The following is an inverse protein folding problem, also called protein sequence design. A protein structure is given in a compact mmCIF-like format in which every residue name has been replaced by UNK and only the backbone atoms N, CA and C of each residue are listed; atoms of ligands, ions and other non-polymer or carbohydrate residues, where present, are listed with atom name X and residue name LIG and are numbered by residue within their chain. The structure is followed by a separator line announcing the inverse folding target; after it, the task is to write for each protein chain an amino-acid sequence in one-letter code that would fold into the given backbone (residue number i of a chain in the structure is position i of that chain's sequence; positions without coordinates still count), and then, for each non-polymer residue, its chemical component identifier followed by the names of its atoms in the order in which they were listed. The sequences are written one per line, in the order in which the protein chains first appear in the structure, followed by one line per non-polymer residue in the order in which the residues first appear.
data_IF_070517791977
#
_entry.id   IF_070517791977
#
_cell.length_a   1.000
_cell.length_b   1.000
_cell.length_c   1.000
_cell.angle_alpha   90.00
_cell.angle_beta   90.00
_cell.angle_gamma   90.00
#
_symmetry.space_group_name_H-M   'P 1'
#
loop_
_entity.id
_entity.type
_entity.pdbx_description
1 polymer ?
#
# COMPACT_ATOMS: atom_id res chain seq x y z
N UNK A 1 19.25 20.20 -26.90
CA UNK A 1 18.15 19.14 -27.19
C UNK A 1 17.08 19.94 -26.56
N UNK A 2 15.85 19.85 -27.53
CA UNK A 2 14.45 20.49 -27.23
C UNK A 2 13.52 19.79 -26.75
N UNK A 3 13.03 20.36 -25.80
CA UNK A 3 11.91 19.47 -24.58
C UNK A 3 11.01 18.30 -25.09
N UNK A 4 10.63 18.71 -26.36
CA UNK A 4 10.12 17.74 -26.96
C UNK A 4 10.67 16.47 -27.60
N UNK A 5 11.63 16.22 -27.91
CA UNK A 5 12.53 15.10 -27.76
C UNK A 5 12.68 14.33 -26.77
N UNK A 6 12.74 15.25 -25.11
CA UNK A 6 12.84 14.18 -24.39
C UNK A 6 11.81 13.82 -23.39
N UNK A 7 10.16 14.72 -23.90
CA UNK A 7 9.21 13.68 -23.59
C UNK A 7 8.71 12.78 -24.50
N UNK A 8 9.48 12.76 -25.63
CA UNK A 8 9.25 11.48 -26.44
C UNK A 8 10.31 10.44 -26.29
N UNK A 9 11.22 10.97 -25.66
CA UNK A 9 12.03 9.24 -24.87
C UNK A 9 11.72 9.14 -23.96
N UNK A 10 10.66 9.86 -23.21
CA UNK A 10 10.10 9.44 -21.63
C UNK A 10 9.02 8.44 -22.39
N UNK A 11 8.59 8.96 -23.23
CA UNK A 11 7.22 8.41 -23.46
C UNK A 11 6.99 7.19 -24.62
N UNK A 12 7.96 6.93 -25.40
CA UNK A 12 8.88 5.52 -25.81
C UNK A 12 9.26 4.72 -24.99
N UNK A 13 10.14 5.04 -23.31
CA UNK A 13 11.03 4.36 -22.79
C UNK A 13 9.77 3.94 -21.84
N UNK A 14 8.61 4.90 -21.42
CA UNK A 14 7.50 4.24 -20.50
C UNK A 14 6.83 3.34 -21.29
N UNK A 15 6.40 3.39 -22.73
CA UNK A 15 5.86 2.09 -23.86
C UNK A 15 6.70 0.81 -23.89
N UNK A 16 7.78 1.18 -23.84
CA UNK A 16 8.98 -0.11 -24.48
C UNK A 16 9.30 -0.92 -23.21
N UNK A 17 8.39 -0.38 -21.71
CA UNK A 17 8.43 -0.81 -20.68
C UNK A 17 7.37 -1.89 -20.74
N UNK A 18 6.53 -1.89 -21.36
CA UNK A 18 4.91 -2.52 -21.15
C UNK A 18 5.13 -4.29 -21.62
N UNK A 19 5.35 -5.01 -20.76
CA UNK A 19 5.54 -6.59 -20.58
C UNK A 19 5.01 -7.17 -21.96
N UNK A 20 5.49 -7.52 -22.52
CA UNK A 20 5.01 -8.67 -23.79
C UNK A 20 4.25 -9.57 -22.85
N UNK A 21 2.87 -9.73 -22.97
CA UNK A 21 2.69 -11.20 -22.10
C UNK A 21 2.87 -12.47 -22.63
N UNK A 22 3.93 -12.28 -22.36
CA UNK A 22 4.86 -13.96 -22.15
C UNK A 22 4.46 -14.39 -20.62
N UNK A 23 3.69 -15.26 -20.50
CA UNK A 23 3.29 -16.46 -18.81
C UNK A 23 4.78 -16.27 -18.33
N UNK A 24 4.03 -15.35 -16.97
CA UNK A 24 5.45 -15.01 -16.21
C UNK A 24 5.76 -17.07 -15.81
N UNK A 25 7.08 -16.79 -15.77
CA UNK A 25 7.48 -18.32 -14.57
C UNK A 25 6.69 -17.32 -12.87
N UNK A 26 6.91 -17.97 -12.07
CA UNK A 26 6.74 -18.19 -10.58
C UNK A 26 7.38 -17.03 -10.39
N UNK A 27 6.63 -16.00 -10.05
CA UNK A 27 7.18 -14.79 -8.88
C UNK A 27 8.35 -14.67 -8.63
N UNK A 28 9.91 -15.03 -8.76
CA UNK A 28 10.85 -15.01 -7.63
C UNK A 28 10.80 -13.86 -7.05
N UNK A 29 11.73 -14.39 -5.66
CA UNK A 29 12.05 -13.21 -4.62
C UNK A 29 13.59 -12.80 -4.68
N UNK A 30 14.12 -11.69 -4.93
CA UNK A 30 15.63 -11.31 -4.85
C UNK A 30 15.82 -10.65 -3.05
N UNK A 31 16.22 -10.64 -1.99
CA UNK A 31 15.96 -10.39 -0.91
C UNK A 31 17.31 -10.04 -0.66
N UNK A 32 17.82 -8.63 -0.25
CA UNK A 32 18.77 -8.03 0.28
C UNK A 32 18.53 -7.64 1.67
N UNK A 33 19.33 -7.55 2.50
CA UNK A 33 19.85 -7.45 3.88
C UNK A 33 20.09 -5.99 3.89
N UNK A 34 19.84 -4.93 4.16
CA UNK A 34 20.29 -3.63 4.23
C UNK A 34 20.44 -3.18 5.49
N UNK A 35 21.78 -2.90 6.31
CA UNK A 35 21.77 -2.05 7.42
C UNK A 35 21.82 -0.71 7.45
N UNK A 36 21.51 -0.04 8.06
CA UNK A 36 21.83 1.66 8.40
C UNK A 36 23.01 1.71 9.14
N UNK A 37 23.90 1.71 8.69
CA UNK A 37 24.92 2.06 9.74
C UNK A 37 25.12 3.05 10.28
N UNK A 38 24.77 4.14 9.70
CA UNK A 38 24.76 6.12 10.34
C UNK A 38 23.97 6.90 9.33
N UNK A 39 23.56 8.03 9.77
CA UNK A 39 22.88 9.13 9.60
C UNK A 39 23.83 9.89 9.42
N UNK A 40 24.25 10.78 8.17
CA UNK A 40 25.09 11.30 8.07
C UNK A 40 24.94 13.05 7.61
N UNK A 41 25.41 14.21 8.25
CA UNK A 41 24.97 15.38 7.67
C UNK A 41 25.61 15.65 6.50
N UNK A 42 24.89 15.87 5.23
CA UNK A 42 25.75 15.82 4.06
C UNK A 42 25.69 17.44 3.61
N UNK A 43 25.09 18.26 4.07
CA UNK A 43 25.19 19.81 4.16
C UNK A 43 25.44 21.02 4.94
N UNK A 44 25.68 21.49 5.39
CA UNK A 44 25.78 22.72 6.27
C UNK A 44 24.67 23.08 6.36
N UNK A 45 23.78 23.14 7.46
CA UNK A 45 22.51 23.55 7.80
C UNK A 45 22.51 25.50 8.26
N UNK A 46 23.58 25.76 8.57
CA UNK A 46 24.30 26.93 9.09
C UNK A 46 25.49 27.51 8.43
N UNK A 47 25.72 27.42 7.04
CA UNK A 47 26.85 28.41 6.76
C UNK A 47 27.46 29.40 6.98
N UNK A 48 28.54 29.94 8.14
CA UNK A 48 29.20 31.52 8.00
C UNK A 48 30.03 31.66 7.97
N UNK A 49 29.62 32.97 7.11
CA UNK A 49 30.32 33.66 5.98
C UNK A 49 30.37 33.28 4.89
N UNK A 50 30.87 34.15 3.56
CA UNK A 50 30.65 34.02 2.50
C UNK A 50 31.19 32.96 1.27
N UNK A 51 32.23 32.72 1.69
CA UNK A 51 33.39 31.41 0.98
C UNK A 51 32.50 29.99 1.35
N UNK A 52 32.16 30.22 2.76
CA UNK A 52 31.32 28.92 3.27
C UNK A 52 29.97 28.72 2.49
N UNK A 53 29.58 29.93 2.32
CA UNK A 53 27.80 29.72 2.22
C UNK A 53 28.26 29.39 0.48
N UNK A 54 29.07 30.37 -0.48
CA UNK A 54 29.29 29.91 -1.61
C UNK A 54 29.63 27.99 -1.88
N UNK A 55 30.31 27.46 -1.02
CA UNK A 55 30.95 26.02 -0.73
C UNK A 55 29.46 25.29 -0.47
N UNK A 56 28.89 26.01 0.59
CA UNK A 56 27.50 24.88 1.09
C UNK A 56 26.50 25.25 -0.39
N UNK A 57 26.55 26.07 -1.27
CA UNK A 57 25.91 26.07 -2.19
C UNK A 57 26.18 25.34 -3.28
N UNK A 58 27.56 24.99 -3.73
CA UNK A 58 27.89 24.15 -4.50
C UNK A 58 28.13 22.30 -4.04
N UNK A 59 27.90 22.06 -2.83
CA UNK A 59 28.02 20.95 -2.26
C UNK A 59 25.85 20.68 -2.15
N UNK A 60 25.53 21.22 -1.81
CA UNK A 60 23.85 21.04 -2.33
C UNK A 60 23.58 20.74 -3.65
N UNK A 61 23.68 21.76 -4.31
CA UNK A 61 23.75 21.56 -5.92
C UNK A 61 24.27 19.96 -6.14
N UNK A 62 25.40 19.62 -5.95
CA UNK A 62 25.76 18.10 -5.86
C UNK A 62 24.91 16.99 -5.17
N UNK A 63 24.65 17.52 -4.12
CA UNK A 63 24.05 15.97 -3.64
C UNK A 63 22.77 16.13 -3.85
N UNK A 64 22.40 17.27 -4.37
CA UNK A 64 20.51 17.34 -5.33
C UNK A 64 20.43 16.46 -6.28
N UNK A 65 21.80 16.52 -7.31
CA UNK A 65 21.78 15.87 -8.10
C UNK A 65 21.86 14.46 -7.98
N UNK A 66 23.42 13.77 -6.91
CA UNK A 66 22.92 12.95 -6.26
C UNK A 66 21.66 12.03 -5.92
N UNK A 67 21.12 12.78 -4.98
CA UNK A 67 19.45 12.30 -4.66
C UNK A 67 18.75 11.73 -5.91
N UNK A 68 18.68 13.06 -7.11
CA UNK A 68 17.67 12.44 -7.89
C UNK A 68 17.74 11.20 -9.01
N UNK A 69 19.22 11.21 -9.24
CA UNK A 69 19.36 9.91 -9.28
C UNK A 69 19.69 8.75 -8.43
N UNK A 70 19.90 8.80 -7.49
CA UNK A 70 19.97 7.71 -6.07
C UNK A 70 18.11 7.34 -6.81
N UNK A 71 17.28 8.11 -6.37
CA UNK A 71 15.85 8.32 -6.32
C UNK A 71 15.38 7.36 -7.43
N UNK A 72 15.65 7.52 -8.67
CA UNK A 72 15.06 7.56 -9.88
C UNK A 72 16.03 6.68 -10.42
N UNK A 73 17.09 6.33 -10.11
CA UNK A 73 17.75 5.10 -10.95
C UNK A 73 18.29 4.30 -10.14
N UNK A 74 18.97 4.57 -9.19
CA UNK A 74 19.74 3.82 -8.27
C UNK A 74 19.10 2.60 -7.16
N UNK A 75 18.12 3.41 -6.55
CA UNK A 75 16.78 2.57 -5.99
C UNK A 75 15.87 1.62 -6.43
N UNK A 76 15.26 1.58 -7.90
CA UNK A 76 14.46 1.02 -8.88
C UNK A 76 14.99 0.40 -9.07
N UNK A 77 16.21 0.11 -9.92
CA UNK A 77 16.76 -0.45 -10.53
C UNK A 77 18.56 -0.66 -10.73
N UNK A 78 18.69 -0.34 -9.40
CA UNK A 78 20.33 -1.46 -9.41
C UNK A 78 20.45 -1.68 -8.02
N UNK A 79 19.69 -2.45 -7.09
CA UNK A 79 19.29 -2.53 -5.97
C UNK A 79 20.93 -3.21 -5.86
N UNK A 80 21.75 -3.58 -5.98
CA UNK A 80 23.26 -3.94 -5.63
C UNK A 80 24.14 -4.14 -4.73
N UNK A 81 24.71 -5.12 -4.68
CA UNK A 81 25.76 -5.14 -3.29
C UNK A 81 26.45 -3.79 -2.67
N UNK A 82 26.78 -3.87 -1.20
CA UNK A 82 28.16 -3.11 -1.04
C UNK A 82 27.72 -1.87 0.15
N UNK A 83 28.82 -0.93 0.03
CA UNK A 83 27.60 0.26 0.89
C UNK A 83 27.86 1.17 -0.41
N UNK A 84 26.22 2.57 0.30
CA UNK A 84 25.59 2.85 -0.33
C UNK A 84 25.43 3.78 0.81
N UNK A 85 24.99 4.99 -0.22
CA UNK A 85 24.35 6.37 0.43
C UNK A 85 22.92 6.20 -0.11
N UNK A 86 22.03 6.56 1.16
CA UNK A 86 20.48 6.50 0.76
C UNK A 86 20.31 7.92 1.08
N UNK A 87 20.12 8.88 0.12
CA UNK A 87 19.38 10.25 0.76
C UNK A 87 18.36 10.64 1.20
N UNK A 88 18.10 11.64 2.12
CA UNK A 88 16.45 11.88 2.69
C UNK A 88 15.76 12.35 1.99
N UNK A 89 14.52 12.22 1.27
CA UNK A 89 13.41 12.32 0.36
C UNK A 89 13.12 13.42 1.26
N UNK A 90 12.96 14.30 2.55
CA UNK A 90 12.11 14.99 3.19
C UNK A 90 13.28 15.51 3.44
N UNK A 91 14.24 15.57 4.54
CA UNK A 91 15.66 15.93 4.84
C UNK A 91 16.72 15.96 3.85
N UNK A 92 16.74 17.39 3.46
CA UNK A 92 17.92 17.63 2.38
C UNK A 92 19.21 17.83 2.80
N UNK A 93 19.05 17.87 3.91
CA UNK A 93 20.58 18.04 4.60
C UNK A 93 21.30 17.00 5.00
N UNK A 94 20.36 15.37 5.33
CA UNK A 94 20.97 14.00 5.72
C UNK A 94 20.75 13.17 4.32
N UNK A 95 21.98 12.08 4.62
CA UNK A 95 21.59 10.44 4.17
C UNK A 95 22.27 9.71 5.03
N UNK A 96 21.91 8.54 4.56
CA UNK A 96 22.38 7.55 5.19
C UNK A 96 23.13 6.66 4.79
N UNK A 97 23.73 6.32 5.21
CA UNK A 97 25.01 4.91 5.14
C UNK A 97 24.16 3.84 5.38
N UNK A 98 24.67 2.71 4.33
CA UNK A 98 23.58 1.66 4.57
C UNK A 98 24.77 0.64 3.36
N UNK A 99 24.76 -0.95 5.07
CA UNK A 99 25.71 -1.70 3.95
C UNK A 99 24.61 -2.61 3.09
N UNK A 100 24.23 -3.20 2.08
CA UNK A 100 23.60 -4.11 1.33
C UNK A 100 24.47 -5.28 1.24
N UNK A 101 23.67 -6.30 1.55
CA UNK A 101 24.32 -7.70 1.07
C UNK A 101 23.01 -9.01 0.92
N UNK A 102 23.29 -9.23 -0.50
CA UNK A 102 22.74 -10.53 -1.16
C UNK A 102 21.83 -11.78 0.14
N UNK A 103 20.78 -12.23 0.24
CA UNK A 103 20.82 -12.81 1.05
C UNK A 103 20.67 -13.95 0.33
N UNK A 104 20.94 -15.34 0.60
CA UNK A 104 21.50 -16.33 -0.05
C UNK A 104 20.21 -17.68 0.61
N UNK A 105 20.59 -17.99 1.78
CA UNK A 105 19.28 -18.44 2.48
C UNK A 105 19.02 -18.00 3.84
N UNK A 106 18.17 -18.25 4.83
CA UNK A 106 17.88 -18.49 6.38
C UNK A 106 19.04 -18.07 6.94
N UNK A 107 19.73 -19.34 6.73
CA UNK A 107 21.20 -19.03 7.94
C UNK A 107 22.40 -17.77 7.52
N UNK A 108 21.93 -17.27 6.56
CA UNK A 108 22.90 -16.10 6.13
C UNK A 108 22.16 -14.98 6.53
N UNK A 109 20.38 -14.82 6.32
CA UNK A 109 20.22 -13.97 6.95
C UNK A 109 20.45 -13.71 8.23
N UNK A 110 20.22 -14.85 9.37
CA UNK A 110 20.43 -14.97 10.57
C UNK A 110 22.13 -14.53 11.17
N UNK A 111 22.75 -15.02 10.30
CA UNK A 111 24.50 -14.37 10.48
C UNK A 111 24.56 -13.14 9.83
N UNK A 112 23.79 -12.34 8.68
CA UNK A 112 24.04 -10.94 8.77
C UNK A 112 23.62 -10.15 9.60
N UNK A 113 22.12 -10.78 10.97
CA UNK A 113 21.51 -9.91 11.88
C UNK A 113 22.48 -10.01 13.06
N UNK A 114 23.67 -10.61 13.19
CA UNK A 114 24.48 -11.14 13.85
C UNK A 114 23.97 -12.50 15.52
N UNK A 115 22.95 -13.58 14.46
CA UNK A 115 22.58 -14.24 15.49
C UNK A 115 23.33 -15.32 15.06
N UNK A 116 23.75 -15.45 14.29
CA UNK A 116 24.92 -16.60 13.69
C UNK A 116 23.85 -17.79 14.23
N UNK A 117 22.47 -18.18 13.62
CA UNK A 117 21.63 -19.17 13.70
C UNK A 117 20.95 -19.09 15.22
N UNK A 118 20.80 -18.59 15.81
CA UNK A 118 20.37 -18.21 16.92
C UNK A 118 19.29 -17.11 17.26
N UNK A 119 17.90 -17.58 16.53
CA UNK A 119 16.70 -16.53 16.73
C UNK A 119 16.78 -15.60 18.37
N UNK A 120 16.96 -16.53 19.07
CA UNK A 120 16.46 -16.17 20.58
C UNK A 120 17.92 -14.54 20.52
N UNK A 121 18.27 -14.34 20.36
CA UNK A 121 19.56 -13.36 20.05
C UNK A 121 18.73 -12.35 18.64
N UNK A 122 17.95 -12.89 18.55
CA UNK A 122 17.30 -11.06 17.65
C UNK A 122 16.30 -10.22 18.08
N UNK A 123 16.55 -9.02 17.58
CA UNK A 123 15.34 -7.91 18.63
C UNK A 123 14.58 -8.29 17.81
N UNK A 124 13.59 -7.49 18.22
CA UNK A 124 11.83 -7.95 17.88
C UNK A 124 11.41 -7.42 16.53
N UNK A 125 12.36 -6.47 15.81
CA UNK A 125 12.26 -5.64 14.69
C UNK A 125 12.95 -6.61 14.25
N UNK A 126 14.30 -7.81 14.32
CA UNK A 126 14.93 -8.20 13.62
C UNK A 126 14.24 -9.21 13.14
N UNK A 127 13.67 -9.98 14.61
CA UNK A 127 12.71 -10.96 14.47
C UNK A 127 11.20 -10.89 12.89
N UNK A 128 10.70 -9.94 12.83
CA UNK A 128 9.90 -9.37 11.84
C UNK A 128 10.44 -9.13 10.53
N UNK A 129 11.97 -8.85 10.67
CA UNK A 129 12.32 -8.67 8.88
C UNK A 129 12.49 -10.32 8.75
N UNK A 130 12.94 -11.42 9.64
CA UNK A 130 12.96 -12.36 9.40
C UNK A 130 11.79 -13.25 9.06
N UNK A 131 10.10 -12.64 9.68
CA UNK A 131 9.04 -13.03 9.17
C UNK A 131 8.80 -12.92 7.95
N UNK A 132 9.21 -11.48 7.70
CA UNK A 132 8.66 -10.79 5.92
C UNK A 132 9.46 -11.78 5.37
N UNK A 133 10.84 -12.33 5.39
CA UNK A 133 11.65 -13.03 4.50
C UNK A 133 11.07 -14.56 4.34
N UNK A 134 10.25 -15.23 5.50
CA UNK A 134 9.79 -16.07 5.21
C UNK A 134 8.56 -16.29 5.04
N UNK A 135 7.60 -15.01 5.03
CA UNK A 135 6.65 -15.31 4.42
C UNK A 135 6.63 -15.43 3.24
N UNK A 136 7.47 -14.95 2.41
CA UNK A 136 7.64 -15.11 0.66
C UNK A 136 7.77 -16.53 -0.18
N UNK A 137 8.01 -17.38 0.95
CA UNK A 137 7.17 -18.79 1.00
C UNK A 137 6.06 -19.50 1.71
N UNK A 138 5.15 -18.30 2.02
CA UNK A 138 4.09 -18.59 2.90
C UNK A 138 3.08 -19.24 1.41
N UNK A 139 1.96 -20.01 2.13
CA UNK A 139 0.93 -20.17 1.10
C UNK A 139 0.37 -18.82 0.86
N UNK A 140 -0.11 -18.03 1.46
CA UNK A 140 -0.51 -16.99 0.91
C UNK A 140 -0.08 -15.93 0.12
N UNK A 141 1.15 -15.60 -0.23
CA UNK A 141 1.73 -15.21 -1.26
C UNK A 141 2.49 -16.42 -2.30
N UNK A 142 2.21 -17.61 -2.16
CA UNK A 142 1.91 -18.58 -3.12
C UNK A 142 0.96 -18.47 -4.46
N UNK A 143 0.12 -18.61 -3.32
CA UNK A 143 -1.36 -18.52 -4.38
C UNK A 143 -1.70 -17.34 -5.38
N UNK A 144 -1.24 -15.96 -4.63
CA UNK A 144 -1.31 -14.92 -5.34
C UNK A 144 0.06 -14.45 -6.70
N UNK A 145 1.02 -15.54 -6.21
CA UNK A 145 1.76 -15.37 -7.49
C UNK A 145 1.56 -15.72 -8.92
N UNK A 146 0.33 -16.60 -8.90
CA UNK A 146 -0.52 -17.21 -9.99
C UNK A 146 -1.19 -16.00 -10.63
N UNK A 147 -1.56 -14.57 -9.90
CA UNK A 147 -1.58 -13.30 -10.67
C UNK A 147 -0.85 -12.70 -11.42
N UNK A 148 0.41 -12.64 -10.81
CA UNK A 148 1.71 -11.66 -11.42
C UNK A 148 1.20 -11.88 -12.98
N UNK A 149 1.30 -10.84 -13.95
CA UNK A 149 1.03 -10.91 -15.43
C UNK A 149 2.54 -10.10 -15.99
N UNK A 150 3.28 -9.58 -14.78
CA UNK A 150 4.42 -8.87 -15.67
C UNK A 150 5.88 -8.73 -15.02
N UNK A 151 6.51 -9.47 -14.09
CA UNK A 151 7.46 -9.38 -13.18
C UNK A 151 8.20 -10.98 -12.86
N UNK A 152 9.01 -11.18 -13.49
CA UNK A 152 9.87 -12.17 -13.10
C UNK A 152 10.55 -12.27 -12.06
N UNK A 153 10.84 -11.17 -11.14
CA UNK A 153 11.53 -10.98 -9.80
C UNK A 153 11.38 -9.77 -9.39
N UNK A 154 11.00 -9.70 -7.74
CA UNK A 154 10.63 -9.13 -6.87
C UNK A 154 11.89 -8.85 -5.84
N UNK A 155 12.56 -7.29 -5.96
CA UNK A 155 13.59 -7.45 -5.12
C UNK A 155 12.66 -6.89 -3.65
N UNK A 156 13.33 -7.45 -2.28
CA UNK A 156 12.95 -7.00 -1.08
C UNK A 156 14.06 -6.48 0.06
N UNK A 157 13.71 -5.35 -0.09
CA UNK A 157 14.63 -4.75 0.72
C UNK A 157 14.63 -4.95 2.29
N UNK A 158 14.82 -5.76 2.85
CA UNK A 158 15.12 -5.68 4.55
C UNK A 158 16.20 -4.81 5.12
N UNK A 159 15.13 -3.79 5.73
CA UNK A 159 16.14 -2.83 5.90
C UNK A 159 16.15 -2.59 7.75
N UNK A 160 17.52 -3.34 8.21
CA UNK A 160 17.62 -3.09 9.57
C UNK A 160 18.25 -1.66 10.22
N UNK A 161 17.84 -1.83 10.92
CA UNK A 161 17.62 -0.11 11.66
C UNK A 161 18.54 -0.36 13.19
N UNK A 162 18.44 -1.68 13.36
CA UNK A 162 18.98 -2.06 14.84
C UNK A 162 19.96 -1.74 15.54
N UNK A 163 20.26 -0.72 16.78
CA UNK A 163 21.58 0.12 17.30
C UNK A 163 21.07 1.44 16.60
N UNK A 164 19.77 1.65 16.58
CA UNK A 164 19.68 3.81 16.00
C UNK A 164 18.20 3.48 16.90
N UNK A 165 18.54 4.80 17.69
CA UNK A 165 17.50 4.81 18.64
C UNK A 165 16.46 6.00 17.85
N UNK A 166 15.42 5.49 16.69
CA UNK A 166 14.43 5.94 15.97
C UNK A 166 13.36 6.62 16.84
N UNK A 167 13.67 6.82 18.05
CA UNK A 167 12.59 7.83 18.97
C UNK A 167 13.17 9.35 19.11
N UNK A 168 14.75 9.33 18.51
CA UNK A 168 15.20 10.60 18.73
C UNK A 168 14.96 11.25 17.60
N UNK A 169 14.47 12.45 17.71
CA UNK A 169 13.74 13.96 16.94
C UNK A 169 14.53 13.86 15.56
N UNK A 170 16.31 13.72 15.70
CA UNK A 170 17.24 13.37 14.71
C UNK A 170 17.12 12.58 13.81
N UNK A 171 16.36 11.36 13.62
CA UNK A 171 15.92 10.51 12.84
C UNK A 171 14.50 10.71 12.34
N UNK A 172 13.97 10.94 12.47
CA UNK A 172 12.45 11.26 12.13
C UNK A 172 12.05 11.34 10.57
N UNK A 173 12.90 11.69 9.66
CA UNK A 173 13.00 11.55 8.47
C UNK A 173 13.49 9.72 7.72
N UNK A 174 13.81 9.39 8.91
CA UNK A 174 14.40 7.89 8.40
C UNK A 174 12.89 7.06 8.53
N UNK A 175 11.92 7.64 9.66
CA UNK A 175 10.80 6.58 9.72
C UNK A 175 9.87 7.23 8.59
N UNK A 176 10.22 7.94 7.56
CA UNK A 176 9.57 8.42 6.76
C UNK A 176 10.03 7.80 5.20
N UNK A 177 11.39 7.41 5.22
CA UNK A 177 12.49 7.22 4.00
C UNK A 177 12.37 5.46 3.72
N UNK A 178 12.52 5.35 5.23
CA UNK A 178 12.48 3.66 4.89
C UNK A 178 10.68 3.13 5.69
N UNK A 179 10.04 3.59 5.65
CA UNK A 179 8.77 2.96 5.69
C UNK A 179 8.48 1.66 4.37
N UNK A 180 7.61 0.93 5.13
CA UNK A 180 7.16 0.05 4.33
C UNK A 180 6.75 0.07 3.38
N UNK A 181 6.95 -0.16 1.89
CA UNK A 181 6.18 0.35 0.79
C UNK A 181 6.54 -0.49 -0.35
N UNK A 182 5.95 -0.40 -1.49
CA UNK A 182 6.12 -1.12 -3.00
C UNK A 182 6.03 -0.30 -4.23
N UNK A 183 7.23 -0.12 -4.66
CA UNK A 183 7.28 0.36 -5.63
C UNK A 183 6.39 -0.85 -7.20
N UNK A 184 5.99 -1.41 -6.79
CA UNK A 184 5.64 -2.80 -7.49
C UNK A 184 6.90 -4.13 -7.99
N UNK A 185 8.26 -2.92 -8.08
CA UNK A 185 9.23 -3.76 -8.44
C UNK A 185 10.05 -3.86 -7.06
N UNK A 186 9.94 -3.35 -6.45
CA UNK A 186 10.74 -3.34 -4.88
C UNK A 186 9.74 -3.26 -3.73
N UNK A 187 10.22 -4.07 -2.93
CA UNK A 187 9.21 -3.87 -1.83
C UNK A 187 10.50 -3.44 -0.48
N UNK A 188 9.60 -2.70 0.10
CA UNK A 188 11.10 -1.94 1.49
C UNK A 188 9.79 -2.55 2.67
N UNK A 189 10.75 -3.26 3.90
CA UNK A 189 10.94 -3.54 5.17
C UNK A 189 11.84 -2.92 5.71
N UNK A 190 11.23 -2.35 6.99
CA UNK A 190 12.28 -1.93 8.51
C UNK A 190 11.73 -2.29 9.52
N UNK A 191 12.75 -2.47 10.14
CA UNK A 191 12.60 -3.26 11.67
C UNK A 191 11.99 -2.37 12.68
N UNK A 192 12.23 -0.89 12.38
CA UNK A 192 11.89 -0.07 13.45
C UNK A 192 10.57 0.13 13.86
N UNK A 193 9.48 0.13 12.53
CA UNK A 193 8.35 0.31 12.80
C UNK A 193 7.79 -2.00 13.16
N UNK A 194 8.44 -2.44 13.89
CA UNK A 194 8.06 -3.79 14.09
C UNK A 194 9.22 -3.79 15.83
N UNK A 195 9.47 -3.04 16.39
CA UNK A 195 10.01 -3.03 17.36
C UNK A 195 9.53 -2.92 18.80
N UNK A 196 8.66 -4.05 18.95
CA UNK A 196 7.89 -4.92 19.34
C UNK A 196 7.45 -6.14 20.00
N UNK A 197 6.94 -6.90 21.02
CA UNK A 197 7.00 -8.04 21.19
C UNK A 197 6.00 -9.09 20.24
N UNK A 198 6.23 -10.00 19.27
CA UNK A 198 5.25 -10.37 19.25
C UNK A 198 4.60 -9.58 17.52
N UNK A 199 5.81 -8.73 16.96
CA UNK A 199 5.37 -8.52 15.25
C UNK A 199 5.61 -9.05 14.61
N UNK A 200 5.75 -10.41 14.66
CA UNK A 200 5.93 -10.88 13.15
C UNK A 200 4.78 -11.21 12.14
N UNK A 201 3.58 -11.24 13.15
CA UNK A 201 2.65 -11.35 12.17
C UNK A 201 1.79 -10.24 11.24
N UNK A 202 2.24 -8.85 11.97
CA UNK A 202 2.02 -7.89 11.56
C UNK A 202 3.39 -7.81 10.43
N UNK A 203 4.47 -7.97 10.60
CA UNK A 203 5.34 -7.83 9.45
C UNK A 203 5.15 -9.10 8.05
N UNK A 204 4.50 -10.05 8.28
CA UNK A 204 3.89 -11.21 7.44
C UNK A 204 2.93 -10.39 6.85
N UNK A 205 1.81 -9.72 7.63
CA UNK A 205 0.55 -9.48 6.67
C UNK A 205 1.16 -7.85 6.15
N UNK A 206 1.80 -7.21 6.40
CA UNK A 206 2.76 -6.13 5.66
C UNK A 206 3.80 -6.55 4.36
N UNK A 207 3.90 -7.96 4.47
CA UNK A 207 5.09 -8.06 3.55
C UNK A 207 3.65 -8.83 2.25
N UNK A 208 2.68 -9.11 2.51
CA UNK A 208 1.74 -9.60 1.87
C UNK A 208 1.14 -8.45 1.43
N UNK A 209 1.08 -7.44 2.08
CA UNK A 209 0.19 -5.88 1.64
C UNK A 209 1.24 -5.45 0.19
N UNK A 210 2.78 -5.50 0.58
CA UNK A 210 3.42 -5.28 -0.50
C UNK A 210 3.62 -5.79 -1.93
N UNK A 211 3.66 -7.11 -1.26
CA UNK A 211 3.73 -8.38 -2.60
C UNK A 211 2.04 -8.16 -3.24
N UNK A 212 0.86 -7.45 -2.86
CA UNK A 212 -0.25 -7.51 -3.26
C UNK A 212 -0.26 -5.82 -4.73
N UNK A 213 0.30 -4.81 -3.99
CA UNK A 213 0.89 -4.03 -4.66
C UNK A 213 2.14 -3.94 -5.71
N UNK A 214 2.92 -5.42 -5.34
CA UNK A 214 4.07 -5.41 -6.97
C UNK A 214 3.19 -6.22 -7.74
N UNK A 215 1.62 -7.27 -7.24
CA UNK A 215 0.94 -7.67 -8.39
C UNK A 215 -0.39 -6.80 -9.21
N UNK A 216 -0.55 -5.45 -8.70
CA UNK A 216 -0.94 -4.23 -9.16
C UNK A 216 -0.15 -3.27 -10.32
N UNK A 217 -1.08 -3.12 -11.77
CA UNK A 217 -0.69 -2.36 -12.97
C UNK A 217 -1.21 -1.15 -12.52
N UNK A 218 -2.74 -0.60 -12.00
CA UNK A 218 -2.95 0.42 -11.84
C UNK A 218 -1.76 1.37 -11.45
N UNK A 219 -1.63 2.71 -12.47
CA UNK A 219 -1.59 3.77 -12.19
C UNK A 219 -2.43 4.91 -10.90
N UNK A 220 -1.86 5.05 -9.72
CA UNK A 220 -3.21 6.22 -9.19
C UNK A 220 -3.10 6.95 -9.60
N UNK A 221 -3.93 8.50 -8.86
CA UNK A 221 -4.25 9.82 -9.86
C UNK A 221 -3.13 10.40 -9.53
N UNK A 222 -2.58 11.33 -11.22
CA UNK A 222 -1.56 12.04 -11.15
C UNK A 222 -1.12 12.93 -10.11
N UNK A 223 -1.62 13.66 -9.76
CA UNK A 223 -2.03 14.45 -8.70
C UNK A 223 -2.84 14.19 -7.11
N UNK A 224 -1.79 14.16 -6.20
CA UNK A 224 -2.46 13.95 -4.54
C UNK A 224 -3.53 12.91 -4.78
N UNK A 225 -2.57 11.83 -4.67
CA UNK A 225 -3.46 10.16 -5.08
C UNK A 225 -4.32 10.09 -4.01
N UNK A 226 -3.35 10.13 -2.57
CA UNK A 226 -3.58 10.10 -1.56
C UNK A 226 -4.30 11.50 -0.58
N UNK A 227 -4.29 12.99 -1.30
CA UNK A 227 -4.43 14.28 -1.07
C UNK A 227 -3.36 14.92 -0.67
N UNK A 228 -2.80 16.08 -0.59
CA UNK A 228 -1.77 16.58 -0.50
C UNK A 228 -0.52 16.44 0.30
N UNK A 229 -1.03 15.71 1.94
CA UNK A 229 -0.24 15.11 2.18
C UNK A 229 0.83 14.36 1.94
N UNK A 230 -0.20 13.15 1.07
CA UNK A 230 0.65 11.92 0.87
C UNK A 230 0.12 11.29 1.63
N UNK A 231 -0.26 10.93 2.79
CA UNK A 231 -0.26 10.04 3.90
C UNK A 231 -1.73 8.92 3.34
N UNK A 232 -2.02 7.69 3.32
CA UNK A 232 -3.11 7.09 3.05
C UNK A 232 -3.85 6.29 4.64
N UNK A 233 -4.77 6.53 5.03
CA UNK A 233 -5.60 5.57 5.84
C UNK A 233 -6.86 4.41 5.16
N UNK A 234 -7.15 3.54 6.15
CA UNK A 234 -8.03 2.33 5.37
C UNK A 234 -9.37 3.58 5.44
N UNK A 235 -9.63 4.18 6.23
CA UNK A 235 -11.05 4.84 6.49
C UNK A 235 -10.67 6.35 5.42
N UNK A 236 -9.77 6.49 4.66
CA UNK A 236 -9.23 8.20 4.35
C UNK A 236 -10.47 7.84 3.10
N UNK A 237 -11.05 8.99 2.36
CA UNK A 237 -11.37 9.06 1.43
C UNK A 237 -10.33 9.72 -0.09
N UNK A 238 -9.61 8.85 -0.22
CA UNK A 238 -8.69 9.42 -1.64
C UNK A 238 -8.97 9.34 -3.18
N UNK A 239 -8.43 9.48 -4.01
CA UNK A 239 -8.47 8.96 -5.33
C UNK A 239 -9.30 7.70 -5.67
N UNK A 240 -10.19 7.62 -6.73
CA UNK A 240 -10.32 6.12 -7.46
C UNK A 240 -9.86 5.10 -7.22
N UNK A 241 -8.49 5.90 -7.71
CA UNK A 241 -7.35 4.72 -8.48
C UNK A 241 -6.87 4.50 -6.85
N UNK A 242 -6.69 5.00 -6.36
CA UNK A 242 -5.39 4.84 -4.86
C UNK A 242 -6.49 4.14 -4.09
N UNK A 243 -7.66 4.15 -3.84
CA UNK A 243 -8.05 3.70 -2.64
C UNK A 243 -8.35 2.14 -3.41
N UNK A 244 -8.67 1.94 -4.90
CA UNK A 244 -8.84 0.53 -5.40
C UNK A 244 -7.55 0.01 -4.84
N UNK A 245 -6.25 0.43 -5.28
CA UNK A 245 -5.29 -0.26 -5.03
C UNK A 245 -4.47 -0.53 -3.56
N UNK A 246 -5.10 0.52 -2.62
CA UNK A 246 -4.70 0.17 -1.30
C UNK A 246 -5.85 -0.95 -0.90
N UNK A 247 -7.16 -0.65 -1.15
CA UNK A 247 -8.14 -1.71 -1.22
C UNK A 247 -7.91 -2.95 -1.43
N UNK A 248 -6.84 -3.32 -2.53
CA UNK A 248 -6.42 -4.22 -3.18
C UNK A 248 -5.85 -4.95 -2.25
N UNK A 249 -4.64 -4.41 -1.46
CA UNK A 249 -3.62 -5.06 -0.45
C UNK A 249 -4.92 -5.33 0.66
N UNK A 250 -5.14 -4.39 1.18
CA UNK A 250 -6.11 -4.59 2.61
C UNK A 250 -6.90 -6.22 2.32
N UNK A 251 -7.43 -6.07 0.97
CA UNK A 251 -8.66 -6.97 0.77
C UNK A 251 -7.36 -8.56 0.92
N UNK A 252 -6.69 -8.75 0.40
CA UNK A 252 -6.08 -9.90 0.45
C UNK A 252 -4.83 -10.03 2.35
N UNK A 253 -5.26 -9.19 3.12
CA UNK A 253 -4.54 -9.74 4.52
C UNK A 253 -5.81 -9.40 5.09
N UNK A 254 -7.15 -8.97 4.67
CA UNK A 254 -8.20 -9.57 5.26
C UNK A 254 -8.81 -11.10 5.30
N UNK A 255 -8.03 -11.67 3.85
CA UNK A 255 -8.26 -12.98 3.60
C UNK A 255 -7.78 -13.87 4.66
N UNK A 256 -6.39 -13.23 4.92
CA UNK A 256 -5.66 -14.30 5.91
C UNK A 256 -5.69 -14.02 7.32
N UNK A 257 -6.59 -12.65 7.45
CA UNK A 257 -6.34 -12.32 8.63
C UNK A 257 -7.39 -11.78 9.43
N UNK A 258 -8.74 -12.60 10.36
CA UNK A 258 -10.05 -12.17 10.53
C UNK A 258 -9.76 -10.85 11.39
N UNK A 259 -8.60 -10.60 11.92
CA UNK A 259 -8.44 -9.37 12.93
C UNK A 259 -8.66 -7.91 11.97
N UNK A 260 -7.59 -8.29 10.98
CA UNK A 260 -7.62 -7.38 9.63
C UNK A 260 -8.88 -7.29 9.69
N UNK A 261 -9.56 -8.23 9.01
CA UNK A 261 -10.81 -8.05 8.39
C UNK A 261 -11.87 -7.22 9.25
N UNK A 262 -11.66 -7.66 10.78
CA UNK A 262 -12.56 -6.90 11.46
C UNK A 262 -12.25 -5.41 12.12
N UNK A 263 -11.05 -4.85 11.77
CA UNK A 263 -10.74 -3.74 11.96
C UNK A 263 -10.58 -3.21 10.53
N UNK A 264 -10.62 -3.30 9.28
CA UNK A 264 -11.24 -2.73 8.48
C UNK A 264 -12.78 -2.12 8.49
N UNK A 265 -13.62 -2.75 8.90
CA UNK A 265 -15.16 -2.84 9.04
C UNK A 265 -15.16 -1.94 10.17
N UNK A 266 -14.62 -1.99 11.38
CA UNK A 266 -14.56 -1.06 12.58
C UNK A 266 -14.11 0.65 12.36
N UNK A 267 -12.97 0.32 10.89
CA UNK A 267 -12.31 2.06 11.11
C UNK A 267 -13.69 2.41 9.78
N UNK A 268 -14.22 1.98 8.46
CA UNK A 268 -14.79 2.40 7.60
C UNK A 268 -16.15 3.07 7.90
N UNK A 269 -16.88 3.07 9.21
CA UNK A 269 -17.67 3.40 9.56
C UNK A 269 -17.50 5.27 9.62
N UNK A 270 -16.04 5.58 10.28
CA UNK A 270 -16.22 7.18 10.19
C UNK A 270 -14.77 7.28 9.21
N UNK A 271 -15.09 8.21 8.35
CA UNK A 271 -14.39 8.93 7.29
C UNK A 271 -14.01 9.87 7.11
N UNK A 272 -12.42 9.86 6.96
CA UNK A 272 -11.45 10.92 6.91
C UNK A 272 -11.47 11.54 5.71
N UNK A 273 -11.50 12.96 5.46
CA UNK A 273 -11.07 14.03 4.83
C UNK A 273 -10.03 14.59 4.58
N UNK A 274 -9.13 14.74 3.88
CA UNK A 274 -8.24 15.44 4.09
C UNK A 274 -8.51 17.05 3.74
N UNK A 275 -8.54 18.36 3.84
CA UNK A 275 -8.41 19.40 3.64
C UNK A 275 -8.09 20.04 2.44
N UNK A 276 -8.74 20.81 1.49
CA UNK A 276 -8.00 21.04 0.33
C UNK A 276 -7.47 22.12 0.35
N UNK A 277 -7.78 22.83 1.60
CA UNK A 277 -6.65 24.17 2.29
C UNK A 277 -5.40 24.00 2.65
N UNK A 278 -5.48 22.97 3.25
CA UNK A 278 -3.94 22.83 4.83
C UNK A 278 -3.93 21.41 4.84
N UNK A 279 -2.66 21.01 4.14
CA UNK A 279 -1.98 19.79 4.47
C UNK A 279 -2.04 18.91 5.83
N UNK A 280 -2.55 17.61 5.46
CA UNK A 280 -2.04 16.99 7.16
C UNK A 280 -3.35 17.33 8.04
N UNK A 281 -4.71 18.16 7.53
CA UNK A 281 -5.41 18.28 8.16
C UNK A 281 -6.92 17.97 7.74
N UNK A 282 -7.65 16.72 8.21
CA UNK A 282 -8.55 16.54 8.23
C UNK A 282 -9.83 16.75 8.79
N UNK A 283 -10.53 16.23 8.03
CA UNK A 283 -12.30 16.15 8.88
C UNK A 283 -12.81 14.88 8.67
N UNK A 284 -13.26 14.53 10.15
CA UNK A 284 -13.97 13.42 10.26
C UNK A 284 -15.70 13.03 9.98
N UNK A 285 -15.90 12.24 9.23
CA UNK A 285 -17.13 12.06 8.44
C UNK A 285 -17.87 11.24 8.89
N UNK A 286 -19.35 10.71 9.48
CA UNK A 286 -19.97 9.10 9.45
C UNK A 286 -19.83 8.95 7.65
N UNK A 287 -19.38 7.76 7.86
CA UNK A 287 -19.94 7.45 6.68
C UNK A 287 -21.59 7.51 5.77
N UNK A 288 -22.46 7.45 6.69
CA UNK A 288 -23.81 8.47 6.47
C UNK A 288 -23.88 9.56 6.13
N UNK A 289 -22.99 10.69 6.15
CA UNK A 289 -22.53 11.61 5.20
C UNK A 289 -22.50 11.66 4.36
N UNK A 290 -21.82 10.79 3.61
CA UNK A 290 -21.25 10.65 2.32
C UNK A 290 -21.99 9.92 1.12
N UNK A 291 -21.70 10.56 0.16
CA UNK A 291 -22.29 9.99 -1.19
C UNK A 291 -22.07 8.31 -1.79
N UNK A 292 -22.87 7.77 -1.84
CA UNK A 292 -22.21 6.46 -2.51
C UNK A 292 -21.01 6.03 -3.15
N UNK A 293 -20.89 7.24 -4.33
CA UNK A 293 -19.51 7.66 -5.50
C UNK A 293 -18.18 7.69 -4.40
N UNK A 294 -18.45 8.82 -3.36
CA UNK A 294 -17.77 8.76 -2.16
C UNK A 294 -17.18 7.81 -1.20
N UNK A 295 -17.76 6.52 -0.80
CA UNK A 295 -17.66 5.92 -0.38
C UNK A 295 -16.69 4.89 -1.27
N UNK A 296 -17.28 4.21 -2.50
CA UNK A 296 -16.30 3.76 -3.10
C UNK A 296 -15.16 4.70 -3.79
N UNK A 297 -14.58 5.69 -2.85
CA UNK A 297 -13.41 6.31 -3.32
C UNK A 297 -12.46 5.97 -1.74
N UNK A 298 -12.93 5.35 -1.03
CA UNK A 298 -12.20 4.84 0.66
C UNK A 298 -11.62 3.31 0.58
N UNK A 299 -10.61 3.42 0.74
CA UNK A 299 -9.66 2.02 0.65
C UNK A 299 -10.50 0.91 1.22
N UNK A 300 -10.97 1.20 2.91
CA UNK A 300 -11.56 0.08 3.72
C UNK A 300 -12.78 0.04 3.00
N UNK A 301 -13.62 0.83 2.32
CA UNK A 301 -14.77 0.32 1.71
C UNK A 301 -14.37 -0.45 0.40
N UNK A 302 -13.45 -0.44 -0.41
CA UNK A 302 -13.00 -1.67 -1.98
C UNK A 302 -12.78 -2.53 -1.14
N UNK A 303 -11.83 -2.81 0.17
CA UNK A 303 -11.04 -3.98 0.57
C UNK A 303 -12.52 -4.68 0.97
N UNK A 304 -13.66 -3.86 1.83
CA UNK A 304 -14.65 -4.80 2.17
C UNK A 304 -15.92 -5.45 0.97
N UNK A 305 -16.02 -4.68 -0.17
CA UNK A 305 -16.33 -5.41 -1.06
C UNK A 305 -15.75 -6.40 -1.82
N UNK A 306 -14.33 -6.29 -2.29
CA UNK A 306 -13.88 -7.55 -2.52
C UNK A 306 -13.84 -8.34 -1.96
N UNK A 307 -13.78 -8.48 -0.50
CA UNK A 307 -13.56 -9.64 0.81
C UNK A 307 -14.85 -10.15 0.69
N UNK A 308 -16.12 -9.19 0.97
CA UNK A 308 -17.65 -10.21 0.78
C UNK A 308 -17.77 -10.67 -0.34
N UNK A 309 -17.34 -10.41 -1.60
CA UNK A 309 -17.88 -11.16 -3.21
C UNK A 309 -16.52 -12.36 -3.08
N UNK A 310 -15.57 -12.03 -2.46
CA UNK A 310 -14.57 -13.53 -1.82
C UNK A 310 -15.33 -14.33 -1.28
N UNK A 311 -16.15 -14.11 -0.39
CA UNK A 311 -16.43 -14.79 1.08
C UNK A 311 -17.39 -15.48 0.54
N UNK A 312 -18.89 -14.41 0.40
CA UNK A 312 -20.01 -15.11 0.33
C UNK A 312 -20.71 -15.39 -1.38
N UNK A 313 -19.67 -15.00 -2.62
CA UNK A 313 -20.11 -15.79 -3.77
C UNK A 313 -19.90 -17.32 -3.83
N UNK A 314 -20.32 -18.28 -4.15
CA UNK A 314 -19.97 -19.21 -4.69
C UNK A 314 -18.68 -19.01 -5.36
N UNK A 315 -17.55 -19.72 -4.66
CA UNK A 315 -16.09 -20.03 -5.49
C UNK A 315 -15.59 -18.25 -5.68
N UNK A 316 -16.29 -17.44 -4.41
CA UNK A 316 -16.05 -16.02 -4.74
C UNK A 316 -14.38 -15.65 -4.72
N UNK A 317 -13.86 -16.38 -4.22
CA UNK A 317 -12.06 -15.71 -4.19
C UNK A 317 -11.38 -16.27 -5.54
N UNK A 318 -11.68 -17.58 -6.16
CA UNK A 318 -11.40 -17.53 -8.06
C UNK A 318 -12.09 -16.43 -8.38
N UNK A 319 -13.22 -16.45 -8.60
CA UNK A 319 -13.83 -15.01 -9.72
C UNK A 319 -12.93 -13.93 -9.01
N UNK A 320 -13.05 -13.08 -7.65
CA UNK A 320 -12.29 -11.84 -7.48
C UNK A 320 -11.08 -11.99 -7.85
N UNK A 321 -10.04 -12.83 -7.89
CA UNK A 321 -8.50 -13.57 -8.61
C UNK A 321 -8.85 -13.14 -10.04
N UNK A 322 -9.65 -13.67 -10.81
CA UNK A 322 -9.49 -13.89 -12.36
C UNK A 322 -9.84 -12.53 -12.92
N UNK A 323 -11.01 -12.07 -11.96
CA UNK A 323 -11.70 -10.48 -12.29
C UNK A 323 -10.59 -9.58 -12.25
N UNK A 324 -9.49 -9.75 -11.17
CA UNK A 324 -8.26 -8.88 -11.17
C UNK A 324 -7.69 -9.28 -12.21
N UNK A 325 -7.35 -10.22 -12.33
CA UNK A 325 -6.12 -10.30 -13.78
C UNK A 325 -6.46 -10.31 -15.15
N UNK A 326 -8.09 -10.28 -15.43
CA UNK A 326 -8.57 -9.37 -16.50
C UNK A 326 -8.72 -8.35 -16.88
N UNK A 327 -9.15 -7.53 -15.34
CA UNK A 327 -9.16 -6.19 -15.53
C UNK A 327 -7.72 -5.48 -15.03
N UNK A 328 -6.50 -6.00 -15.13
CA UNK A 328 -4.99 -5.63 -14.54
C UNK A 328 -4.63 -4.57 -15.84
N UNK A 329 -5.04 -3.59 -15.86
CA UNK A 329 -4.46 -2.30 -16.81
C UNK A 329 -4.23 -1.52 -16.07
N UNK A 330 -3.58 -0.39 -16.38
CA UNK A 330 -3.20 1.01 -16.46
C UNK A 330 -4.12 1.44 -15.16
N UNK A 331 -5.34 1.67 -15.98
CA UNK A 331 -6.53 2.88 -16.15
C UNK A 331 -7.66 2.28 -15.08
N UNK A 332 -7.74 0.92 -14.24
CA UNK A 332 -8.50 0.22 -13.74
C UNK A 332 -8.85 1.10 -12.50
N UNK A 333 -10.11 0.83 -11.82
CA UNK A 333 -10.37 0.93 -10.20
C UNK A 333 -11.35 0.23 -9.48
N UNK A 334 -12.09 -0.10 -9.03
CA UNK A 334 -13.27 -1.35 -8.19
C UNK A 334 -14.02 -1.36 -8.97
N UNK A 335 -14.72 -0.18 -9.94
CA UNK A 335 -15.55 -0.07 -11.03
C UNK A 335 -15.66 -1.26 -12.31
N UNK A 336 -14.27 -1.67 -12.51
CA UNK A 336 -13.23 -2.37 -13.59
C UNK A 336 -13.82 -3.80 -13.13
N UNK A 337 -13.09 -3.72 -11.81
CA UNK A 337 -12.45 -5.64 -11.37
C UNK A 337 -14.42 -6.16 -11.08
N UNK A 338 -15.48 -5.19 -10.17
CA UNK A 338 -16.72 -5.48 -10.63
C UNK A 338 -17.44 -6.21 -11.63
N UNK A 339 -17.37 -5.09 -12.74
CA UNK A 339 -17.90 -5.20 -13.99
C UNK A 339 -17.19 -6.28 -14.95
N UNK A 340 -16.03 -6.82 -14.55
CA UNK A 340 -14.67 -7.89 -15.28
C UNK A 340 -15.62 -9.15 -14.36
N UNK A 341 -15.73 -9.07 -13.42
CA UNK A 341 -16.52 -10.11 -12.33
C UNK A 341 -17.77 -10.50 -12.94
N UNK A 342 -18.90 -9.54 -12.75
CA UNK A 342 -20.17 -9.50 -13.54
C UNK A 342 -20.46 -9.95 -14.74
N UNK A 343 -19.68 -9.97 -15.69
CA UNK A 343 -19.38 -9.96 -17.22
C UNK A 343 -19.00 -11.40 -17.10
N UNK A 344 -17.92 -12.05 -16.27
CA UNK A 344 -17.67 -13.66 -16.60
C UNK A 344 -19.17 -13.91 -16.03
N UNK A 345 -20.05 -14.09 -14.86
CA UNK A 345 -20.86 -15.04 -14.00
C UNK A 345 -21.72 -13.77 -13.74
N UNK A 346 -22.57 -14.09 -14.76
CA UNK A 346 -23.92 -12.74 -14.79
C UNK A 346 -25.00 -13.61 -13.56
N UNK A 347 -25.00 -15.06 -13.39
CA UNK A 347 -25.40 -15.45 -12.01
C UNK A 347 -25.24 -14.47 -10.85
N UNK A 348 -24.22 -13.97 -11.09
CA UNK A 348 -23.88 -13.61 -9.38
C UNK A 348 -24.36 -11.90 -9.30
N UNK A 349 -24.45 -11.74 -10.53
CA UNK A 349 -24.98 -9.98 -10.36
C UNK A 349 -25.87 -9.48 -9.47
N UNK A 350 -26.80 -10.16 -8.95
CA UNK A 350 -27.72 -9.92 -8.17
C UNK A 350 -26.94 -9.61 -6.36
N UNK A 351 -26.24 -10.78 -6.38
CA UNK A 351 -25.48 -10.70 -4.78
C UNK A 351 -24.46 -9.70 -4.87
N UNK A 352 -23.46 -9.75 -6.12
CA UNK A 352 -22.70 -8.80 -6.30
C UNK A 352 -23.34 -7.03 -6.16
N UNK A 353 -24.61 -6.73 -6.91
CA UNK A 353 -25.33 -5.36 -6.81
C UNK A 353 -25.52 -5.26 -5.04
N UNK A 354 -26.13 -6.07 -4.44
CA UNK A 354 -26.39 -5.89 -2.60
C UNK A 354 -25.25 -5.68 -1.92
N UNK A 355 -23.87 -7.10 -2.34
CA UNK A 355 -22.77 -6.18 -2.01
C UNK A 355 -22.24 -4.87 -1.83
N UNK A 356 -22.60 -4.38 -2.96
CA UNK A 356 -21.92 -3.09 -3.59
C UNK A 356 -22.97 -2.11 -2.46
N UNK A 357 -24.42 -2.21 -2.91
CA UNK A 357 -25.82 -1.51 -2.16
C UNK A 357 -25.45 -1.41 -0.83
N UNK A 358 -25.05 -2.23 0.31
CA UNK A 358 -24.37 -2.71 1.50
C UNK A 358 -23.48 -1.71 2.33
N UNK A 359 -22.67 -1.86 1.34
CA UNK A 359 -21.27 -1.42 1.28
C UNK A 359 -21.24 0.53 1.30
N UNK A 360 -22.00 1.01 0.05
CA UNK A 360 -22.23 1.85 0.07
C UNK A 360 -23.74 2.51 0.97
N UNK A 361 -24.34 1.74 1.77
CA UNK A 361 -25.30 2.27 2.30
C UNK A 361 -26.26 2.66 1.99
N UNK A 362 -27.25 2.04 0.67
CA UNK A 362 -27.60 2.09 -0.14
C UNK A 362 -28.15 3.25 -1.37
N UNK A 363 -26.70 3.89 -1.21
CA UNK A 363 -26.29 5.90 -1.53
C UNK A 363 -26.57 5.68 -3.03
N UNK A 364 -25.54 4.38 -3.88
CA UNK A 364 -25.40 4.47 -5.10
C UNK A 364 -27.01 4.75 -5.75
N UNK A 365 -26.92 5.45 -6.83
CA UNK A 365 -28.15 5.45 -7.56
C UNK A 365 -28.08 4.46 -8.54
N UNK A 366 -29.29 3.64 -9.36
CA UNK A 366 -29.67 2.63 -10.40
C UNK A 366 -28.15 3.12 -11.25
N UNK A 367 -28.09 4.10 -11.81
CA UNK A 367 -27.60 4.53 -12.71
C UNK A 367 -25.84 3.69 -12.48
N UNK A 368 -25.60 4.63 -11.43
CA UNK A 368 -24.12 4.25 -10.71
C UNK A 368 -24.11 2.68 -10.55
N UNK A 369 -24.96 2.46 -10.17
CA UNK A 369 -24.71 0.74 -9.91
C UNK A 369 -24.64 -0.01 -10.92
N UNK A 370 -25.35 0.61 -12.46
CA UNK A 370 -24.82 0.01 -13.54
C UNK A 370 -23.73 0.10 -13.69
N UNK A 371 -23.10 0.96 -13.32
CA UNK A 371 -21.95 1.58 -14.02
C UNK A 371 -21.01 0.97 -13.53
N UNK A 372 -20.92 0.39 -12.41
CA UNK A 372 -20.12 -0.95 -11.58
C UNK A 372 -20.14 -2.21 -12.52
N UNK A 373 -21.33 -2.82 -12.43
CA UNK A 373 -21.85 -3.75 -12.75
C UNK A 373 -21.82 -4.12 -14.20
N UNK A 374 -22.11 -3.50 -14.95
CA UNK A 374 -22.62 -3.07 -16.40
C UNK A 374 -24.04 -3.29 -16.67
N UNK A 375 -24.11 -2.71 -17.88
CA UNK A 375 -25.38 -2.21 -18.25
C UNK A 375 -25.91 -3.44 -19.16
N UNK A 376 -26.05 -4.58 -18.86
CA UNK A 376 -27.05 -5.65 -19.30
C UNK A 376 -28.20 -5.63 -18.92
N UNK A 377 -29.03 -6.67 -19.50
CA UNK A 377 -30.40 -7.27 -19.46
C UNK A 377 -30.66 -7.71 -17.62
N UNK A 378 -29.58 -8.74 -17.30
CA UNK A 378 -29.39 -9.62 -16.31
C UNK A 378 -29.22 -7.98 -15.43
N UNK A 379 -27.83 -7.53 -15.55
CA UNK A 379 -27.79 -6.47 -14.29
C UNK A 379 -28.92 -5.49 -14.08
N UNK A 380 -29.75 -5.13 -15.09
CA UNK A 380 -30.75 -3.97 -15.10
C UNK A 380 -32.08 -4.63 -14.43
N UNK A 381 -32.33 -6.51 -14.42
CA UNK A 381 -33.10 -6.48 -13.24
C UNK A 381 -32.62 -7.26 -11.96
N UNK A 382 -31.39 -7.18 -12.02
CA UNK A 382 -30.79 -7.41 -10.68
C UNK A 382 -30.77 -6.10 -9.51
N UNK A 383 -30.83 -4.97 -10.13
CA UNK A 383 -30.86 -3.98 -10.00
C UNK A 383 -32.24 -3.05 -9.37
N UNK A 384 -32.80 -3.76 -10.73
CA UNK A 384 -35.02 -3.55 -9.86
C UNK A 384 -35.10 -4.29 -9.04
N UNK A 385 -34.94 -5.56 -8.86
CA UNK A 385 -34.64 -6.07 -7.95
C UNK A 385 -34.40 -5.82 -6.66
N UNK A 386 -33.05 -5.80 -6.44
CA UNK A 386 -32.80 -4.83 -5.25
C UNK A 386 -33.78 -4.10 -4.41
N UNK A 387 -34.34 -3.18 -5.34
CA UNK A 387 -34.76 -2.18 -4.82
C UNK A 387 -36.15 -2.26 -4.49
N UNK A 388 -36.80 -3.42 -5.35
CA UNK A 388 -37.81 -4.13 -4.88
C UNK A 388 -38.18 -4.12 -3.67
N UNK A 389 -36.82 -4.81 -3.35
CA UNK A 389 -36.82 -5.65 -1.91
C UNK A 389 -36.14 -4.55 -1.03
N UNK A 390 -35.72 -3.51 -1.10
CA UNK A 390 -34.64 -2.68 -0.05
C UNK A 390 -36.56 -1.72 -0.13
N UNK A 391 -37.38 -1.40 -0.42
CA UNK A 391 -38.46 -0.99 -0.58
C UNK A 391 -39.64 -1.36 0.39
N UNK A 392 -39.80 -2.66 0.34
CA UNK A 392 -40.30 -3.38 1.04
C UNK A 392 -39.65 -4.19 2.53
N UNK A 393 -38.16 -3.67 2.88
CA UNK A 393 -37.78 -3.68 3.97
C UNK A 393 -38.38 -2.58 5.34
N UNK A 394 -38.91 -3.22 6.04
CA UNK A 394 -39.20 -2.76 7.54
C UNK A 394 -38.04 -1.89 7.75
N UNK A 395 -38.77 -0.43 7.76
CA UNK A 395 -38.01 0.39 8.71
C UNK A 395 -37.22 0.23 9.77
N UNK A 396 -35.57 0.12 9.48
CA UNK A 396 -34.71 -0.17 10.63
C UNK A 396 -35.54 0.62 12.53
N UNK A 397 -35.80 -0.50 12.77
CA UNK A 397 -36.11 -0.04 14.48
C UNK A 397 -34.61 1.04 14.61
N UNK A 398 -34.92 2.12 15.33
CA UNK A 398 -34.27 2.63 15.63
C UNK A 398 -33.06 2.67 16.82
N UNK A 399 -31.88 1.87 16.09
CA UNK A 399 -31.10 2.07 17.07
C UNK A 399 -30.98 2.87 18.10
N UNK A 400 -30.92 2.34 19.17
CA UNK A 400 -30.86 2.54 20.45
C UNK A 400 -29.59 2.78 20.27
N UNK A 401 -28.58 4.14 20.18
CA UNK A 401 -27.10 4.06 20.66
C UNK A 401 -26.49 3.87 21.37
N UNK A 402 -26.02 2.29 21.88
CA UNK A 402 -25.13 1.57 22.88
C UNK A 402 -23.83 2.09 21.89
N UNK A 403 -23.68 3.25 22.32
CA UNK A 403 -22.13 3.68 22.00
C UNK A 403 -21.28 2.61 22.97
N UNK A 404 -20.98 1.56 21.72
CA UNK A 404 -19.72 0.66 21.96
C UNK A 404 -18.49 1.80 22.35
N UNK A 405 -17.96 2.24 23.47
CA UNK A 405 -17.15 3.20 23.51
C UNK A 405 -15.69 2.53 22.29
N UNK A 406 -14.83 2.89 22.01
CA UNK A 406 -14.19 3.29 20.95
C UNK A 406 -13.24 1.97 21.97
N UNK A 407 -13.18 0.44 21.63
CA UNK A 407 -12.60 -0.49 22.36
C UNK A 407 -11.13 -0.14 22.06
N UNK A 408 -10.73 0.38 22.93
CA UNK A 408 -8.91 0.23 22.75
C UNK A 408 -9.06 -1.23 22.93
N UNK A 409 -8.71 -1.84 21.76
CA UNK A 409 -7.76 -3.11 21.85
C UNK A 409 -6.64 -2.66 21.54
N UNK A 410 -6.31 -2.92 22.88
CA UNK A 410 -4.83 -3.37 23.26
C UNK A 410 -3.88 -4.26 22.36
N UNK A 411 -3.88 -4.23 20.71
CA UNK A 411 -2.31 -3.86 20.02
C UNK A 411 -1.79 -2.74 20.81
N UNK A 412 -0.60 -3.58 20.96
CA UNK A 412 -0.02 -1.76 21.46
C UNK A 412 -0.52 -1.03 20.25
N UNK A 413 -0.24 -0.37 20.94
CA UNK A 413 -0.28 1.14 20.07
C UNK A 413 1.22 0.75 19.12
N UNK A 414 1.24 0.50 17.90
CA UNK A 414 2.17 1.06 16.93
C UNK A 414 2.15 2.67 17.28
N UNK A 415 2.72 3.41 17.99
CA UNK A 415 3.17 4.35 17.87
C UNK A 415 3.36 5.07 16.22
N UNK A 416 2.86 5.02 15.77
CA UNK A 416 2.70 5.10 13.97
C UNK A 416 1.41 4.20 13.60
N UNK A 417 0.07 3.90 14.19
CA UNK A 417 -1.08 4.05 13.52
C UNK A 417 -1.98 5.24 13.48
N UNK A 418 -1.38 6.15 12.60
CA UNK A 418 -1.47 7.35 12.85
C UNK A 418 -1.30 7.96 11.40
N UNK A 419 -2.14 9.66 11.20
CA UNK A 419 -1.50 10.49 10.51
C UNK A 419 0.24 10.87 11.39
N UNK A 420 1.02 10.68 9.91
CA UNK A 420 2.59 11.72 10.50
C UNK A 420 1.97 12.53 11.81
N UNK A 421 2.70 11.68 12.80
CA UNK A 421 2.66 12.69 14.09
C UNK A 421 3.60 13.88 13.88
N UNK A 422 4.33 14.15 12.81
CA UNK A 422 5.30 14.47 13.23
C UNK A 422 5.70 16.17 12.12
N UNK A 423 4.59 15.90 11.37
CA UNK A 423 4.14 17.44 11.03
C UNK A 423 3.04 18.24 11.84
N UNK A 424 3.72 19.06 12.96
CA UNK A 424 3.29 19.94 13.65
C UNK A 424 2.72 21.11 12.58
#
# INVERSE_FOLDING_TARGET
MNRRWWMLIVIVGVLAVIPSPAAAKDVGFDFYYQKVDEVVQINNPEPQGWWEKTKAFGKSVWNGAKRLWEETVVRPYFPGEGAKTWYSKDDHDIAYRVTRVKVRSEAHLLELMGAKGDESKLSDGQKALLASYRAASSKAIKDRMALNQFRSTIVVHLTDTTGIDTSDPKYQSMREDFWPRSTGRTIQMASFLYDYSGSEADATSTMLHEFCHSLDNTFKEFRNPYGKDGSHFVNEKTGKRAAFVEGWAEFNEMLESKSEANYVRNSIGWIRIESTSEEGKYKTLEAKDLTGLQLTEVEGINANIMYEMATKLPDGRGKVFAAFQKSNYPWRNLRHLVRALVKANPGDAAAVAGILDQATLGKLSDKELLDFLGDSDVTREAVAALRTVNASAPAPAAETADRVPLIDLTRPVIVGGGSNPFRE
#
